data_IF_209886963657
#
_entry.id   IF_209886963657
#
_cell.length_a   1.000
_cell.length_b   1.000
_cell.length_c   1.000
_cell.angle_alpha   90.00
_cell.angle_beta   90.00
_cell.angle_gamma   90.00
#
_symmetry.space_group_name_H-M   'P 1'
#
loop_
_entity.id
_entity.type
_entity.pdbx_description
1 polymer ?
#
# COMPACT_ATOMS: atom_id res chain seq x y z
N UNK A 1 -12.07 -21.51 3.98
CA UNK A 1 -12.02 -20.54 3.90
C UNK A 1 -10.61 -19.56 3.77
N UNK A 2 -10.40 -19.36 2.40
CA UNK A 2 -9.05 -18.87 2.32
C UNK A 2 -8.84 -17.86 3.27
N UNK A 3 -7.68 -18.04 3.87
CA UNK A 3 -7.29 -16.70 4.87
C UNK A 3 -6.53 -15.69 3.93
N UNK A 4 -7.56 -14.28 4.21
CA UNK A 4 -6.83 -13.08 3.56
C UNK A 4 -5.77 -12.55 4.87
N UNK A 5 -4.02 -12.99 4.02
CA UNK A 5 -3.06 -12.80 5.16
C UNK A 5 -2.88 -11.29 4.25
N UNK A 6 -2.65 -10.45 5.28
CA UNK A 6 -2.42 -8.94 5.35
C UNK A 6 -1.11 -8.89 4.73
N UNK A 7 -0.36 -8.27 4.53
CA UNK A 7 1.16 -7.79 3.74
C UNK A 7 1.16 -6.20 4.39
N UNK A 8 1.90 -6.32 5.85
CA UNK A 8 2.06 -4.85 5.93
C UNK A 8 3.85 -4.70 5.57
N UNK A 9 3.84 -3.71 4.94
CA UNK A 9 4.90 -3.54 4.47
C UNK A 9 5.15 -2.03 5.36
N UNK A 10 6.30 -2.33 6.01
CA UNK A 10 7.07 -0.92 6.86
C UNK A 10 8.16 -0.41 5.62
N UNK A 11 7.60 1.03 5.29
CA UNK A 11 8.95 2.07 4.91
C UNK A 11 9.62 3.18 5.42
N UNK A 12 10.37 3.94 4.83
CA UNK A 12 10.61 4.74 5.87
C UNK A 12 9.88 5.96 5.12
N UNK A 13 9.39 6.68 6.36
CA UNK A 13 8.11 7.96 5.59
C UNK A 13 8.88 8.91 4.65
N UNK A 14 9.91 8.93 4.41
CA UNK A 14 10.79 9.69 3.45
C UNK A 14 10.65 9.10 2.20
N UNK A 15 10.17 8.12 2.00
CA UNK A 15 10.17 6.43 0.94
C UNK A 15 8.70 6.04 0.46
N UNK A 16 7.86 6.74 1.19
CA UNK A 16 6.62 6.49 1.39
C UNK A 16 6.43 6.82 -0.19
N UNK A 17 6.13 7.97 -0.59
CA UNK A 17 5.87 8.64 -2.08
C UNK A 17 6.48 7.55 -3.09
N UNK A 18 7.84 7.33 -2.76
CA UNK A 18 8.14 6.60 -4.47
C UNK A 18 7.76 5.34 -4.01
N UNK A 19 7.61 4.24 -2.84
CA UNK A 19 7.26 3.03 -2.86
C UNK A 19 5.66 3.02 -3.04
N UNK A 20 5.22 4.11 -3.42
CA UNK A 20 3.64 4.22 -3.67
C UNK A 20 3.85 4.51 -5.09
N UNK A 21 4.40 5.07 -5.79
CA UNK A 21 4.58 5.70 -7.17
C UNK A 21 5.73 4.04 -7.75
N UNK A 22 6.46 3.22 -6.83
CA UNK A 22 6.74 2.08 -7.28
C UNK A 22 5.75 1.02 -7.54
N UNK A 23 5.24 1.00 -6.50
CA UNK A 23 3.82 -0.21 -6.30
C UNK A 23 2.66 0.25 -7.45
N UNK A 24 2.30 1.54 -7.80
CA UNK A 24 1.90 1.98 -8.90
C UNK A 24 2.07 1.75 -10.36
N UNK A 25 3.39 1.78 -10.50
CA UNK A 25 4.70 0.95 -11.51
C UNK A 25 4.28 -0.14 -12.00
N UNK A 26 4.22 -1.26 -10.79
CA UNK A 26 3.73 -2.79 -10.75
C UNK A 26 2.04 -3.20 -11.00
N UNK A 27 1.20 -1.86 -11.44
CA UNK A 27 0.08 -1.72 -11.50
C UNK A 27 -0.88 -1.57 -9.94
N UNK A 28 -0.28 -1.66 -9.25
CA UNK A 28 -1.11 -1.11 -7.88
C UNK A 28 -2.02 -0.46 -8.18
N UNK A 29 -3.03 0.01 -7.64
CA UNK A 29 -4.00 0.71 -7.33
C UNK A 29 -4.06 1.42 -6.36
N UNK A 30 -4.42 2.93 -5.60
CA UNK A 30 -4.34 3.36 -4.21
C UNK A 30 -5.70 2.80 -4.00
N UNK A 31 -6.28 2.70 -2.95
CA UNK A 31 -7.26 2.56 -1.79
C UNK A 31 -8.47 3.87 -1.48
N UNK A 32 -9.40 4.25 -2.26
CA UNK A 32 -10.04 5.72 -2.21
C UNK A 32 -9.81 6.44 -0.70
N UNK A 33 -9.90 5.39 0.17
CA UNK A 33 -9.45 5.74 0.97
C UNK A 33 -8.16 6.03 2.78
N UNK A 34 -7.14 5.55 1.33
CA UNK A 34 -5.62 5.85 2.16
C UNK A 34 -5.05 6.95 1.51
N UNK A 35 -5.76 7.77 1.22
CA UNK A 35 -4.77 9.15 0.70
C UNK A 35 -5.05 10.08 2.05
N UNK A 36 -5.81 9.68 2.58
CA UNK A 36 -6.35 10.57 3.86
C UNK A 36 -5.44 10.06 5.53
N UNK A 37 -4.85 9.32 5.23
CA UNK A 37 -3.64 9.00 6.39
C UNK A 37 -2.16 8.82 6.01
N UNK A 38 -2.02 10.22 6.85
CA UNK A 38 -0.18 10.62 6.79
C UNK A 38 0.73 9.36 7.23
N UNK A 39 0.11 8.42 7.89
CA UNK A 39 1.06 7.40 8.53
C UNK A 39 1.19 5.80 7.73
N UNK A 40 0.00 5.98 6.91
CA UNK A 40 -0.43 4.43 6.47
C UNK A 40 -0.67 4.86 4.88
N UNK A 41 -0.80 3.85 4.05
CA UNK A 41 -1.28 4.13 2.94
C UNK A 41 -1.72 2.79 2.02
N UNK A 42 -3.03 2.13 1.82
CA UNK A 42 -3.29 1.50 1.44
C UNK A 42 -3.45 0.81 0.16
N UNK A 43 -2.70 -0.08 -0.70
CA UNK A 43 -3.13 0.29 -2.27
C UNK A 43 -3.49 -1.50 -2.24
N UNK A 44 -3.77 -1.65 -3.72
CA UNK A 44 -4.54 -3.03 -3.91
C UNK A 44 -3.18 -2.93 -5.20
N UNK A 45 -3.01 -4.97 -5.11
CA UNK A 45 -2.12 -5.26 -6.42
C UNK A 45 -3.30 -5.50 -7.41
N UNK A 46 -3.04 -5.48 -8.68
CA UNK A 46 -3.22 -5.80 -9.55
C UNK A 46 -4.07 -7.31 -9.76
N UNK A 47 -3.61 -8.12 -8.94
CA UNK A 47 -4.92 -9.32 -8.41
C UNK A 47 -5.99 -9.06 -7.37
N UNK A 48 -5.76 -7.83 -6.99
CA UNK A 48 -7.00 -7.24 -6.39
C UNK A 48 -6.84 -7.36 -4.51
N UNK A 49 -5.61 -7.58 -4.14
CA UNK A 49 -5.28 -8.37 -2.74
C UNK A 49 -4.77 -6.97 -2.50
N UNK A 50 -5.37 -6.43 -0.98
CA UNK A 50 -4.88 -5.55 -0.63
C UNK A 50 -3.75 -5.13 0.38
N UNK A 51 -3.00 -4.34 0.97
CA UNK A 51 -1.40 -4.09 1.14
C UNK A 51 -1.64 -2.93 1.65
N UNK A 52 -1.13 -2.74 3.15
CA UNK A 52 -0.88 -1.50 3.36
C UNK A 52 0.98 -1.18 3.80
N UNK A 53 1.42 -0.24 3.02
CA UNK A 53 2.42 0.49 2.93
C UNK A 53 2.56 1.53 4.33
N UNK A 54 3.05 0.80 5.75
CA UNK A 54 3.18 2.12 6.72
C UNK A 54 4.27 2.90 7.12
N UNK A 55 3.88 3.84 7.04
CA UNK A 55 5.52 5.23 7.43
C UNK A 55 5.70 5.34 9.08
N UNK A 56 6.28 4.54 9.37
CA UNK A 56 6.93 4.95 10.74
C UNK A 56 7.49 6.12 10.91
#
# INVERSE_FOLDING_TARGET
MPQQSHLDLDVAKADLPASVAYAQSLGAVLADNSASNASFVVLLDPSGHPFCLCAC
#
